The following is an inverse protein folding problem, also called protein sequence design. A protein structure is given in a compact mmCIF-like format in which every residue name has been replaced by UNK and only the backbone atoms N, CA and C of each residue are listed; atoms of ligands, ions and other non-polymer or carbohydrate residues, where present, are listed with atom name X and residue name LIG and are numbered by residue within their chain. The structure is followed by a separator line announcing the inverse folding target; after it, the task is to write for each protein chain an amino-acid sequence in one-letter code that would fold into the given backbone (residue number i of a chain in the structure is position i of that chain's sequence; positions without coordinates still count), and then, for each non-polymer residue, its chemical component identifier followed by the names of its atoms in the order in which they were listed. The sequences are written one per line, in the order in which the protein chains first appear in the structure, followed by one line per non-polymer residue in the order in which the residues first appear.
data_IF_324542481617
#
_entry.id   IF_324542481617
#
_cell.length_a   1.000
_cell.length_b   1.000
_cell.length_c   1.000
_cell.angle_alpha   90.00
_cell.angle_beta   90.00
_cell.angle_gamma   90.00
#
_symmetry.space_group_name_H-M   'P 1'
#
loop_
_entity.id
_entity.type
_entity.pdbx_description
1 polymer ?
#
# COMPACT_ATOMS: atom_id res chain seq x y z
N UNK A 1 31.76 -13.43 18.79
CA UNK A 1 31.87 -12.96 17.44
C UNK A 1 30.42 -13.86 16.90
N UNK A 2 29.98 -13.32 15.72
CA UNK A 2 28.31 -13.59 15.43
C UNK A 2 28.32 -14.91 14.49
N UNK A 3 27.44 -15.41 14.99
CA UNK A 3 27.29 -16.84 14.40
C UNK A 3 26.57 -17.11 12.69
N UNK A 4 27.05 -18.28 12.29
CA UNK A 4 26.29 -17.86 10.66
C UNK A 4 25.48 -18.08 10.93
N UNK A 5 24.43 -18.25 11.82
CA UNK A 5 22.97 -18.66 11.28
C UNK A 5 22.15 -17.14 11.69
N UNK A 6 23.39 -16.35 12.87
CA UNK A 6 22.75 -14.58 13.25
C UNK A 6 22.97 -13.78 11.73
N UNK A 7 24.01 -13.81 10.63
CA UNK A 7 24.39 -13.58 10.20
C UNK A 7 23.72 -13.82 8.91
N UNK A 8 23.25 -15.29 8.73
CA UNK A 8 22.16 -15.53 7.59
C UNK A 8 20.79 -14.93 8.11
N UNK A 9 20.07 -14.59 8.92
CA UNK A 9 19.12 -13.81 9.35
C UNK A 9 19.14 -12.21 8.95
N UNK A 10 20.53 -11.96 9.45
CA UNK A 10 20.70 -10.61 9.06
C UNK A 10 20.50 -10.18 7.77
N UNK A 11 21.01 -11.33 6.62
CA UNK A 11 20.98 -11.08 5.33
C UNK A 11 19.63 -11.26 4.85
N UNK A 12 18.56 -12.09 5.64
CA UNK A 12 17.36 -12.73 5.18
C UNK A 12 16.58 -11.14 5.17
N UNK A 13 16.95 -10.57 7.23
CA UNK A 13 15.91 -9.33 7.29
C UNK A 13 16.32 -8.07 5.93
N UNK A 14 17.32 -7.95 5.93
CA UNK A 14 17.66 -6.80 4.53
C UNK A 14 17.30 -6.94 3.56
N UNK A 15 17.63 -7.97 2.69
CA UNK A 15 16.36 -8.13 1.44
C UNK A 15 15.23 -8.01 1.68
N UNK A 16 14.28 -8.49 2.79
CA UNK A 16 12.93 -8.37 2.97
C UNK A 16 12.40 -6.91 3.19
N UNK A 17 13.77 -6.00 3.94
CA UNK A 17 13.16 -4.61 4.47
C UNK A 17 13.30 -3.89 2.77
N UNK A 18 14.32 -4.06 1.71
CA UNK A 18 14.78 -3.91 0.65
C UNK A 18 13.45 -4.11 -0.19
N UNK A 19 12.60 -5.31 0.06
CA UNK A 19 11.54 -5.88 -0.60
C UNK A 19 10.37 -4.77 -0.12
N UNK A 20 10.15 -4.30 1.17
CA UNK A 20 9.09 -3.96 1.67
C UNK A 20 9.25 -2.44 1.18
N UNK A 21 10.10 -2.15 1.07
CA UNK A 21 10.72 -0.60 -0.03
C UNK A 21 10.09 -0.17 -1.42
N UNK A 22 10.33 -1.27 -1.74
CA UNK A 22 10.10 -1.56 -3.41
C UNK A 22 8.75 -1.47 -3.55
N UNK A 23 8.16 -2.57 -2.30
CA UNK A 23 6.39 -2.67 -2.28
C UNK A 23 5.87 -1.39 -2.34
N UNK A 24 6.62 -0.51 -1.12
CA UNK A 24 5.84 0.58 -1.05
C UNK A 24 5.87 2.01 -1.94
N UNK A 25 6.80 2.36 -3.03
CA UNK A 25 7.16 2.87 -3.96
C UNK A 25 6.13 2.21 -4.86
N UNK A 26 5.99 1.38 -5.53
CA UNK A 26 4.97 0.39 -6.28
C UNK A 26 3.68 0.99 -5.60
N UNK A 27 3.63 0.80 -4.46
CA UNK A 27 1.86 1.05 -4.10
C UNK A 27 1.99 2.88 -3.85
N UNK A 28 3.41 3.77 -4.06
CA UNK A 28 2.98 4.93 -4.27
C UNK A 28 2.56 5.20 -5.91
N UNK A 29 3.25 4.30 -7.11
CA UNK A 29 3.00 4.56 -8.15
C UNK A 29 1.59 4.16 -8.21
N UNK A 30 0.79 3.00 -7.81
CA UNK A 30 -0.86 3.02 -7.61
C UNK A 30 -1.20 3.94 -7.24
N UNK A 31 -0.98 5.22 -6.02
CA UNK A 31 -1.74 5.30 -5.68
C UNK A 31 -1.90 6.89 -6.45
N UNK A 32 -1.45 7.44 -7.24
CA UNK A 32 -1.21 8.53 -8.27
C UNK A 32 -1.89 7.67 -9.16
N UNK A 33 -2.08 6.73 -9.94
CA UNK A 33 -2.56 6.17 -11.17
C UNK A 33 -4.33 6.16 -10.74
N UNK A 34 -4.61 5.75 -9.22
CA UNK A 34 -5.97 5.59 -8.78
C UNK A 34 -6.04 7.14 -8.65
N UNK A 35 -5.58 8.09 -8.44
CA UNK A 35 -5.53 9.44 -8.36
C UNK A 35 -6.20 10.05 -9.77
N UNK A 36 -5.11 9.61 -10.71
CA UNK A 36 -5.51 10.10 -12.15
C UNK A 36 -7.06 9.40 -12.67
N UNK A 37 -7.15 8.48 -12.28
CA UNK A 37 -8.68 7.63 -12.75
C UNK A 37 -9.69 8.10 -11.82
N UNK A 38 -9.68 8.82 -10.92
CA UNK A 38 -10.65 9.10 -10.11
C UNK A 38 -10.91 10.61 -11.14
N UNK A 39 -9.85 11.27 -11.12
CA UNK A 39 -9.89 12.91 -11.83
C UNK A 39 -10.34 12.83 -13.39
N UNK A 40 -10.38 11.72 -14.51
CA UNK A 40 -10.70 11.10 -15.55
C UNK A 40 -12.43 11.05 -15.16
N UNK A 41 -12.46 10.12 -14.16
CA UNK A 41 -14.05 10.09 -14.10
C UNK A 41 -14.63 10.88 -13.49
N UNK A 42 -14.47 11.77 -12.93
CA UNK A 42 -14.97 13.57 -12.32
C UNK A 42 -15.64 14.26 -13.96
N UNK A 43 -14.02 14.31 -14.27
CA UNK A 43 -14.31 14.98 -15.85
C UNK A 43 -15.33 14.52 -16.47
N UNK A 44 -14.98 12.69 -16.74
CA UNK A 44 -16.32 12.39 -17.49
C UNK A 44 -17.92 12.37 -17.19
N UNK A 45 -18.24 12.77 -16.14
CA UNK A 45 -19.59 12.59 -14.62
C UNK A 45 -19.83 14.04 -15.30
N UNK A 46 -18.81 15.29 -15.41
CA UNK A 46 -19.31 16.52 -15.82
C UNK A 46 -19.70 16.74 -16.89
N UNK A 47 -18.91 16.23 -18.15
CA UNK A 47 -19.50 16.53 -19.47
C UNK A 47 -20.76 15.53 -19.34
N UNK A 48 -20.82 14.60 -19.16
CA UNK A 48 -22.20 13.76 -19.20
C UNK A 48 -23.75 14.80 -18.72
N UNK A 49 -23.13 15.24 -17.63
CA UNK A 49 -24.20 16.22 -16.75
C UNK A 49 -24.49 17.40 -17.38
N UNK A 50 -23.65 17.90 -18.09
CA UNK A 50 -23.01 19.30 -18.98
C UNK A 50 -24.42 18.93 -20.04
N UNK A 51 -24.50 17.93 -20.89
CA UNK A 51 -25.28 16.86 -22.03
C UNK A 51 -26.50 16.79 -21.32
N UNK A 52 -26.53 16.61 -20.49
CA UNK A 52 -28.26 16.16 -19.78
C UNK A 52 -29.12 17.66 -19.85
N UNK A 53 -28.27 18.61 -18.66
CA UNK A 53 -28.69 19.55 -18.42
C UNK A 53 -28.88 20.32 -19.77
N UNK A 54 -28.23 20.63 -20.43
CA UNK A 54 -28.32 20.99 -21.95
C UNK A 54 -29.62 20.46 -22.89
N UNK A 55 -29.79 19.16 -22.37
CA UNK A 55 -31.03 18.40 -23.44
C UNK A 55 -32.53 18.66 -21.89
N UNK A 56 -32.34 19.15 -21.15
CA UNK A 56 -33.41 19.23 -20.12
C UNK A 56 -33.54 20.67 -20.52
N UNK A 57 -32.72 21.82 -20.69
CA UNK A 57 -33.10 23.02 -21.12
C UNK A 57 -34.05 23.06 -22.71
N UNK A 58 -33.45 22.65 -23.12
CA UNK A 58 -34.30 22.17 -25.05
C UNK A 58 -35.70 21.22 -24.63
N UNK A 59 -35.76 20.66 -23.90
CA UNK A 59 -37.30 19.98 -23.23
C UNK A 59 -37.88 20.99 -23.11
N UNK A 60 -38.01 21.81 -21.98
CA UNK A 60 -38.48 22.89 -21.52
C UNK A 60 -38.79 23.63 -22.58
N UNK A 61 -38.00 24.43 -22.94
CA UNK A 61 -38.31 25.10 -24.75
C UNK A 61 -39.35 24.59 -25.63
N UNK A 62 -38.94 23.09 -25.70
CA UNK A 62 -40.04 22.65 -26.65
C UNK A 62 -41.55 22.43 -25.85
N UNK A 63 -41.70 22.13 -24.59
CA UNK A 63 -42.94 22.40 -23.90
C UNK A 63 -43.39 23.71 -24.03
N UNK A 64 -42.40 24.63 -23.64
CA UNK A 64 -43.65 25.94 -23.69
C UNK A 64 -43.96 26.42 -24.68
N UNK A 65 -43.00 25.92 -26.16
CA UNK A 65 -43.68 26.14 -27.12
C UNK A 65 -44.53 24.99 -27.44
N UNK A 66 -44.96 24.43 -27.24
CA UNK A 66 -46.41 23.26 -27.75
C UNK A 66 -47.49 23.67 -26.79
N UNK A 67 -47.12 23.97 -25.35
CA UNK A 67 -48.05 24.78 -24.54
C UNK A 67 -48.80 26.42 -24.88
N UNK A 68 -47.97 27.13 -26.23
CA UNK A 68 -48.13 28.34 -26.15
C UNK A 68 -47.94 29.03 -25.48
N UNK A 69 -46.66 28.97 -24.64
CA UNK A 69 -46.63 30.03 -23.98
C UNK A 69 -45.23 31.12 -24.51
N UNK A 70 -44.61 30.62 -25.96
CA UNK A 70 -43.64 31.49 -26.18
C UNK A 70 -44.04 31.07 -27.95
N UNK A 71 -44.31 32.60 -28.85
CA UNK A 71 -44.31 31.96 -30.49
C UNK A 71 -43.06 31.24 -30.90
N UNK A 72 -43.27 30.79 -32.29
CA UNK A 72 -42.01 30.09 -33.04
C UNK A 72 -42.96 29.84 -34.17
N UNK A 73 -41.62 29.25 -34.67
CA UNK A 73 -41.78 28.86 -36.24
C UNK A 73 -41.53 26.94 -36.17
N UNK A 74 -42.80 26.87 -36.92
CA UNK A 74 -42.48 25.71 -36.91
C UNK A 74 -41.40 24.51 -37.27
N UNK A 75 -40.35 24.89 -38.29
CA UNK A 75 -39.01 24.89 -38.35
C UNK A 75 -38.12 24.85 -36.82
N UNK A 76 -38.65 26.01 -36.07
CA UNK A 76 -37.82 25.81 -35.00
C UNK A 76 -38.38 24.58 -33.92
N UNK A 77 -39.48 24.73 -33.71
CA UNK A 77 -39.66 23.27 -32.96
C UNK A 77 -38.99 22.04 -32.77
N UNK A 78 -39.19 21.47 -34.60
CA UNK A 78 -38.44 20.32 -35.21
C UNK A 78 -36.94 20.56 -34.41
N UNK A 79 -36.19 21.38 -34.92
CA UNK A 79 -34.71 21.69 -34.72
C UNK A 79 -34.69 21.28 -32.66
N UNK A 80 -35.20 22.03 -32.12
CA UNK A 80 -35.46 21.73 -30.68
C UNK A 80 -35.38 20.60 -30.27
N UNK A 81 -37.04 19.90 -30.56
CA UNK A 81 -36.54 18.33 -30.55
C UNK A 81 -35.38 17.63 -30.92
N UNK A 82 -34.90 17.52 -32.63
CA UNK A 82 -33.63 17.33 -33.20
C UNK A 82 -32.56 17.26 -32.15
N UNK A 83 -32.41 18.18 -31.76
CA UNK A 83 -31.38 18.70 -31.11
C UNK A 83 -31.07 18.26 -29.52
N UNK A 84 -32.54 18.14 -28.90
CA UNK A 84 -32.31 17.43 -27.77
C UNK A 84 -32.04 16.01 -28.01
N UNK A 85 -33.06 15.21 -28.97
CA UNK A 85 -32.53 14.01 -28.74
C UNK A 85 -31.30 13.65 -28.65
N UNK A 86 -30.65 14.22 -29.95
CA UNK A 86 -29.20 14.41 -30.37
C UNK A 86 -28.17 14.67 -28.92
N UNK A 87 -28.52 15.51 -28.08
CA UNK A 87 -28.01 15.40 -26.90
C UNK A 87 -28.10 14.29 -25.56
N UNK A 88 -29.26 13.96 -25.80
CA UNK A 88 -29.93 12.40 -24.95
C UNK A 88 -29.06 11.39 -25.27
N UNK A 89 -28.61 11.33 -26.66
CA UNK A 89 -27.87 9.97 -27.11
C UNK A 89 -26.39 9.96 -27.74
N UNK A 90 -26.52 11.70 -27.13
CA UNK A 90 -24.83 12.02 -26.70
C UNK A 90 -24.25 11.86 -25.07
N UNK A 91 -25.31 12.19 -24.26
CA UNK A 91 -24.99 12.01 -22.86
C UNK A 91 -25.28 10.76 -22.49
N UNK A 92 -25.75 9.49 -23.54
CA UNK A 92 -26.18 8.19 -23.42
C UNK A 92 -24.95 7.20 -23.33
N UNK A 93 -23.97 7.76 -24.29
CA UNK A 93 -22.93 7.47 -24.69
C UNK A 93 -22.06 8.34 -24.06
N UNK A 94 -21.57 9.15 -23.47
CA UNK A 94 -20.76 9.76 -21.95
C UNK A 94 -21.12 8.93 -20.70
N UNK A 95 -22.17 8.54 -20.46
CA UNK A 95 -22.69 7.55 -19.51
C UNK A 95 -22.00 6.18 -19.40
N UNK A 96 -22.08 5.78 -20.84
CA UNK A 96 -21.12 4.11 -20.58
C UNK A 96 -20.00 4.25 -20.71
N UNK A 97 -19.34 5.46 -21.35
CA UNK A 97 -18.27 6.03 -20.92
C UNK A 97 -17.57 6.08 -19.37
N UNK A 98 -18.76 6.75 -18.83
CA UNK A 98 -18.61 6.92 -16.99
C UNK A 98 -18.66 5.45 -16.53
N UNK A 99 -19.48 4.96 -16.78
CA UNK A 99 -19.70 3.08 -16.17
C UNK A 99 -18.42 2.72 -16.46
N UNK A 100 -17.13 2.77 -17.77
CA UNK A 100 -16.17 1.96 -17.44
C UNK A 100 -15.08 2.76 -17.21
N UNK A 101 -15.31 4.14 -16.64
CA UNK A 101 -14.40 4.83 -15.78
C UNK A 101 -14.17 4.46 -14.57
N UNK A 102 -15.46 4.23 -13.99
CA UNK A 102 -15.47 3.35 -12.46
C UNK A 102 -15.24 2.46 -12.69
N UNK A 103 -15.26 1.27 -13.21
CA UNK A 103 -14.94 -0.09 -13.47
C UNK A 103 -12.92 -0.23 -13.22
N UNK A 104 -13.07 0.98 -14.17
CA UNK A 104 -11.48 1.13 -14.36
C UNK A 104 -10.55 1.31 -12.90
N UNK A 105 -11.33 2.47 -12.13
CA UNK A 105 -11.35 2.71 -11.09
C UNK A 105 -11.57 2.19 -9.82
N UNK A 106 -12.67 1.31 -10.08
CA UNK A 106 -12.53 0.05 -8.81
C UNK A 106 -11.26 -0.61 -8.80
N UNK A 107 -10.84 -1.35 -10.48
CA UNK A 107 -9.25 -2.28 -10.47
C UNK A 107 -8.31 -1.75 -9.54
N UNK A 108 -8.53 -0.23 -9.63
CA UNK A 108 -7.28 -0.05 -9.18
C UNK A 108 -7.57 0.38 -7.86
N UNK A 109 -8.60 0.39 -6.75
CA UNK A 109 -8.73 0.46 -5.85
C UNK A 109 -8.30 -0.92 -5.22
N UNK A 110 -8.90 -1.70 -6.23
CA UNK A 110 -8.49 -3.27 -5.55
C UNK A 110 -7.29 -3.91 -5.43
N UNK A 111 -6.36 -3.36 -6.86
CA UNK A 111 -4.89 -3.48 -7.29
C UNK A 111 -4.11 -2.90 -5.56
N UNK A 112 -4.61 -1.54 -5.26
CA UNK A 112 -4.05 -1.33 -3.84
C UNK A 112 -4.43 -1.99 -2.59
N UNK A 113 -5.62 -2.53 -2.41
CA UNK A 113 -5.80 -3.44 -1.24
C UNK A 113 -5.41 -5.05 -1.82
N UNK A 114 -4.66 -5.34 -2.49
CA UNK A 114 -4.10 -6.48 -2.31
C UNK A 114 -2.38 -5.93 -2.21
N UNK A 115 -2.06 -4.71 -2.83
CA UNK A 115 -0.71 -4.12 -2.58
C UNK A 115 -0.32 -4.22 -1.15
N UNK A 116 -1.20 -3.61 -0.06
CA UNK A 116 -1.44 -2.97 0.95
C UNK A 116 -1.45 -4.94 1.80
N UNK A 117 -2.22 -5.53 1.80
CA UNK A 117 -1.98 -7.23 2.10
C UNK A 117 -0.39 -7.76 1.61
N UNK A 118 -0.11 -7.34 0.61
CA UNK A 118 1.23 -7.77 0.17
C UNK A 118 2.31 -7.34 1.10
N UNK A 119 2.18 -5.74 1.63
CA UNK A 119 3.29 -5.04 2.86
C UNK A 119 3.29 -5.59 3.56
N UNK A 120 1.49 -5.80 4.10
CA UNK A 120 1.60 -6.07 6.03
C UNK A 120 1.81 -7.91 6.01
N UNK A 121 1.78 -8.53 5.03
CA UNK A 121 2.34 -9.69 5.15
C UNK A 121 3.99 -9.74 5.05
N UNK A 122 4.31 -8.92 4.51
CA UNK A 122 5.96 -8.41 4.52
C UNK A 122 6.62 -7.84 5.58
N UNK A 123 5.95 -7.15 6.09
CA UNK A 123 6.18 -6.39 7.11
C UNK A 123 5.92 -7.42 8.63
N UNK A 124 4.98 -8.05 8.46
CA UNK A 124 4.87 -9.42 9.49
C UNK A 124 6.04 -10.28 9.49
N UNK A 125 6.46 -10.78 8.25
CA UNK A 125 7.40 -11.36 8.69
C UNK A 125 9.24 -10.90 8.76
N UNK A 126 9.22 -9.56 8.06
CA UNK A 126 10.20 -8.88 9.03
C UNK A 126 10.09 -8.91 10.66
N UNK A 127 9.09 -8.66 10.97
CA UNK A 127 8.92 -8.50 12.78
C UNK A 127 9.06 -10.18 13.39
N UNK A 128 8.81 -11.26 12.77
CA UNK A 128 9.50 -12.75 12.63
C UNK A 128 10.86 -12.92 13.13
N UNK A 129 11.73 -12.16 11.91
CA UNK A 129 13.07 -12.36 11.16
C UNK A 129 13.46 -12.01 13.08
N UNK A 130 13.36 -10.68 12.69
CA UNK A 130 13.83 -9.69 14.27
C UNK A 130 13.93 -10.18 15.40
N UNK A 131 12.83 -10.87 15.71
CA UNK A 131 12.83 -11.32 17.19
C UNK A 131 13.88 -12.72 17.12
N UNK A 132 13.49 -13.25 15.73
CA UNK A 132 14.53 -14.71 15.72
C UNK A 132 16.01 -14.31 15.90
N UNK A 133 16.73 -12.66 15.29
CA UNK A 133 17.87 -12.33 15.34
C UNK A 133 18.15 -11.95 16.86
N UNK A 134 17.15 -11.19 17.79
CA UNK A 134 17.08 -10.57 18.87
C UNK A 134 17.42 -11.87 19.82
N UNK A 135 16.70 -13.05 19.73
CA UNK A 135 17.07 -14.03 20.70
C UNK A 135 17.95 -15.05 20.37
N UNK A 136 18.74 -14.96 19.17
CA UNK A 136 19.81 -15.71 18.87
C UNK A 136 21.24 -14.41 19.13
N UNK A 137 20.78 -13.14 19.22
CA UNK A 137 21.65 -12.29 20.18
C UNK A 137 22.15 -12.69 21.47
N UNK A 138 20.78 -12.61 22.53
CA UNK A 138 20.62 -12.73 23.57
C UNK A 138 21.09 -14.85 23.61
N UNK A 139 21.04 -15.82 23.46
CA UNK A 139 21.34 -16.97 23.45
C UNK A 139 22.90 -17.02 23.41
N UNK A 140 23.58 -16.04 22.19
CA UNK A 140 24.89 -15.66 22.26
C UNK A 140 25.51 -14.99 23.07
N UNK A 141 25.16 -13.85 24.40
CA UNK A 141 25.30 -12.89 25.17
C UNK A 141 25.81 -14.02 26.21
N UNK A 142 24.73 -15.05 26.72
CA UNK A 142 24.31 -15.74 28.07
C UNK A 142 25.50 -17.11 27.88
N UNK A 143 25.77 -17.68 26.59
CA UNK A 143 27.00 -18.19 26.65
C UNK A 143 28.04 -17.54 26.63
N UNK A 144 28.30 -16.35 26.11
CA UNK A 144 29.66 -15.81 26.73
C UNK A 144 29.82 -15.01 28.16
N UNK A 145 28.76 -14.94 29.11
CA UNK A 145 29.04 -14.72 30.36
C UNK A 145 28.95 -16.22 30.63
N UNK A 146 28.88 -16.93 30.26
CA UNK A 146 28.89 -18.36 31.25
C UNK A 146 30.06 -18.81 30.94
N UNK A 147 30.63 -18.78 29.91
CA UNK A 147 32.22 -19.17 29.47
C UNK A 147 33.11 -18.49 30.17
N UNK A 148 32.99 -17.32 30.52
CA UNK A 148 33.63 -16.42 31.56
C UNK A 148 33.73 -16.59 32.83
N UNK A 149 32.33 -16.92 33.36
CA UNK A 149 32.17 -17.49 34.47
C UNK A 149 33.03 -18.50 34.92
N UNK A 150 32.88 -19.46 34.24
CA UNK A 150 33.83 -20.78 34.00
C UNK A 150 35.04 -20.57 34.14
N UNK A 151 35.53 -19.71 33.31
CA UNK A 151 37.25 -18.95 33.00
C UNK A 151 37.70 -18.61 34.76
N UNK A 152 36.64 -17.61 35.11
CA UNK A 152 37.50 -17.27 36.44
C UNK A 152 36.83 -18.42 37.53
N UNK A 153 36.30 -18.99 37.53
CA UNK A 153 36.20 -20.05 38.86
C UNK A 153 37.24 -20.99 38.28
N UNK A 154 37.64 -21.54 37.31
CA UNK A 154 38.74 -22.25 37.10
C UNK A 154 40.16 -21.62 37.38
N UNK A 155 40.28 -20.77 37.17
CA UNK A 155 41.39 -19.01 37.62
C UNK A 155 41.53 -19.49 39.05
N UNK A 156 40.43 -18.92 39.77
CA UNK A 156 40.42 -19.18 41.23
C UNK A 156 40.99 -20.43 41.62
N UNK A 157 40.12 -21.61 41.64
CA UNK A 157 40.95 -22.89 41.47
C UNK A 157 42.08 -23.01 41.47
N UNK A 158 42.43 -22.76 39.88
CA UNK A 158 44.27 -23.01 40.13
C UNK A 158 45.09 -22.11 40.86
N UNK A 159 44.89 -20.95 41.51
CA UNK A 159 45.55 -19.86 41.82
C UNK A 159 45.37 -20.75 43.84
N UNK A 160 44.42 -21.02 44.04
CA UNK A 160 44.10 -22.11 45.23
C UNK A 160 44.66 -22.85 45.56
N UNK A 161 44.79 -23.46 44.26
CA UNK A 161 45.60 -25.19 44.10
C UNK A 161 47.00 -24.56 44.71
N UNK A 162 48.16 -23.56 43.53
CA UNK A 162 49.16 -23.66 43.70
C UNK A 162 49.69 -22.89 44.62
N UNK A 163 48.86 -21.77 45.96
CA UNK A 163 49.12 -21.87 47.42
C UNK A 163 49.11 -22.64 48.21
N UNK A 164 48.06 -23.96 47.92
CA UNK A 164 47.94 -24.88 48.66
C UNK A 164 49.20 -25.56 48.71
N UNK A 165 50.19 -26.08 47.54
CA UNK A 165 51.06 -26.53 47.02
C UNK A 165 52.46 -25.63 47.67
N UNK A 166 52.32 -24.54 47.82
CA UNK A 166 53.19 -23.63 48.19
C UNK A 166 53.82 -23.68 49.82
N UNK A 167 52.51 -23.60 50.20
CA UNK A 167 52.33 -23.76 52.20
C UNK A 167 53.32 -24.90 52.29
N UNK A 168 52.72 -26.16 51.64
CA UNK A 168 53.21 -27.74 52.11
C UNK A 168 54.72 -27.74 51.71
N UNK A 169 55.23 -26.52 50.55
CA UNK A 169 56.57 -26.70 50.50
C UNK A 169 57.59 -26.22 51.17
N UNK A 170 56.81 -25.38 52.47
CA UNK A 170 57.45 -24.38 53.30
C UNK A 170 57.39 -25.01 54.82
N UNK A 171 56.41 -26.19 54.66
CA UNK A 171 56.33 -26.84 56.72
C UNK A 171 57.35 -27.58 56.16
N UNK A 172 58.10 -28.52 55.48
CA UNK A 172 59.03 -29.47 54.95
C UNK A 172 60.57 -29.33 55.20
#
# INVERSE_FOLDING_TARGET
MKSRKQRAFETLLARREQRGAKLRAEQGVLRAERDAAAAELAQGEAHAHAKLDAANRYAARVDAMAAGQAPFLIGDYTACRRYRDALLDEHALASAQCARLRAALQAKLDQLAASARRIARNDAQIDVVRERIGRLARAAEAAAEDAQDEEIEEGVLARRLAAGRASNETDA
#
